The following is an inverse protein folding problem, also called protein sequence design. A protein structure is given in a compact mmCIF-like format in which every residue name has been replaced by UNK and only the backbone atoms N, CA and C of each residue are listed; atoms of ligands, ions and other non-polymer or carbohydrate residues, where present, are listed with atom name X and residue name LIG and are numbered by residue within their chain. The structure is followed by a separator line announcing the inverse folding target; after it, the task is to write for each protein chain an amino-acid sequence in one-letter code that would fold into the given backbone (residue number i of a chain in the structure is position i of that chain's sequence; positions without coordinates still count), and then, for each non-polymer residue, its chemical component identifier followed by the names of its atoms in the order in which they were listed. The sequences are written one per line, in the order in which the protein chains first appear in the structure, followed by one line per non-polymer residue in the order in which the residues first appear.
data_IF_546837642754
#
_entry.id   IF_546837642754
#
_cell.length_a   1.000
_cell.length_b   1.000
_cell.length_c   1.000
_cell.angle_alpha   90.00
_cell.angle_beta   90.00
_cell.angle_gamma   90.00
#
_symmetry.space_group_name_H-M   'P 1'
#
loop_
_entity.id
_entity.type
_entity.pdbx_description
1 polymer ?
#
# COMPACT_ATOMS: atom_id res chain seq x y z
N UNK A 1 -19.98 -4.62 9.34
CA UNK A 1 -19.36 -3.88 8.64
C UNK A 1 -19.95 -3.24 7.37
N UNK A 2 -19.77 -1.66 7.22
CA UNK A 2 -20.67 -1.31 5.78
C UNK A 2 -19.42 -1.15 4.65
N UNK A 3 -19.50 -2.24 3.71
CA UNK A 3 -18.23 -2.08 2.51
C UNK A 3 -18.80 -0.94 1.69
N UNK A 4 -17.76 0.31 2.24
CA UNK A 4 -17.46 1.28 0.79
C UNK A 4 -16.35 0.80 -0.30
N UNK A 5 -16.97 0.57 -1.19
CA UNK A 5 -15.99 1.00 -2.66
C UNK A 5 -15.88 2.39 -3.35
N UNK A 6 -14.48 2.86 -3.07
CA UNK A 6 -14.28 4.03 -3.08
C UNK A 6 -12.77 3.45 -4.47
N UNK A 7 -13.82 4.17 -5.69
CA UNK A 7 -12.49 4.31 -6.80
C UNK A 7 -12.02 6.04 -6.74
N UNK A 8 -10.52 5.49 -7.23
CA UNK A 8 -9.77 6.23 -6.68
C UNK A 8 -8.71 6.40 -8.34
N UNK A 9 -9.32 7.67 -9.37
CA UNK A 9 -8.36 8.13 -10.26
C UNK A 9 -7.30 8.88 -10.12
N UNK A 10 -6.61 8.38 -11.39
CA UNK A 10 -5.39 9.71 -11.20
C UNK A 10 -5.03 10.11 -12.58
N UNK A 11 -4.90 11.33 -13.27
CA UNK A 11 -4.54 11.29 -14.03
C UNK A 11 -2.98 12.10 -14.11
N UNK A 12 -2.36 11.12 -15.06
CA UNK A 12 -0.97 10.63 -15.16
C UNK A 12 -0.15 11.36 -16.43
N UNK A 13 0.64 12.59 -16.06
CA UNK A 13 1.29 13.28 -17.63
C UNK A 13 2.37 12.38 -18.17
N UNK A 14 2.73 11.18 -17.17
CA UNK A 14 3.81 10.42 -18.46
C UNK A 14 3.77 10.25 -19.42
N UNK A 15 4.89 10.42 -20.13
CA UNK A 15 4.70 9.92 -21.55
C UNK A 15 5.53 8.55 -21.81
N UNK A 16 5.76 8.02 -20.98
CA UNK A 16 6.86 6.61 -21.33
C UNK A 16 6.26 5.83 -19.99
N UNK A 17 6.46 4.58 -20.16
CA UNK A 17 6.11 3.24 -19.04
C UNK A 17 7.21 3.43 -17.56
N UNK A 18 8.31 4.41 -17.88
CA UNK A 18 9.14 4.12 -16.81
C UNK A 18 8.63 5.29 -16.06
N UNK A 19 8.56 6.41 -16.32
CA UNK A 19 7.86 7.96 -15.90
C UNK A 19 6.53 7.22 -14.98
N UNK A 20 5.57 6.17 -15.98
CA UNK A 20 3.84 5.99 -15.03
C UNK A 20 4.67 4.76 -14.23
N UNK A 21 5.49 3.71 -13.96
CA UNK A 21 6.10 2.92 -13.29
C UNK A 21 6.60 4.32 -11.70
N UNK A 22 7.55 5.01 -12.02
CA UNK A 22 7.83 5.83 -10.96
C UNK A 22 6.52 6.46 -10.09
N UNK A 23 5.27 6.83 -11.05
CA UNK A 23 4.24 7.58 -10.24
C UNK A 23 3.99 6.39 -9.73
N UNK A 24 3.66 5.11 -9.93
CA UNK A 24 3.15 4.07 -9.18
C UNK A 24 3.80 3.71 -8.00
N UNK A 25 5.16 4.09 -7.80
CA UNK A 25 6.28 3.64 -6.89
C UNK A 25 5.49 4.45 -5.85
N UNK A 26 5.28 6.41 -6.52
CA UNK A 26 5.19 7.40 -5.57
C UNK A 26 4.19 6.93 -4.51
N UNK A 27 2.88 6.37 -5.01
CA UNK A 27 1.62 6.29 -4.58
C UNK A 27 1.86 4.95 -3.42
N UNK A 28 2.49 4.13 -3.86
CA UNK A 28 2.60 2.91 -3.02
C UNK A 28 3.64 3.81 -1.70
N UNK A 29 4.89 4.44 -1.89
CA UNK A 29 5.14 4.95 -0.64
C UNK A 29 4.55 6.03 0.21
N UNK A 30 3.42 6.97 -0.50
CA UNK A 30 2.45 7.60 0.16
C UNK A 30 1.36 6.18 1.03
N UNK A 31 1.07 5.20 0.52
CA UNK A 31 0.11 4.11 0.92
C UNK A 31 1.01 3.78 2.14
N UNK A 32 2.20 3.32 2.15
CA UNK A 32 3.26 3.21 2.95
C UNK A 32 2.92 4.07 4.16
N UNK A 33 3.32 5.42 3.95
CA UNK A 33 3.12 6.19 5.05
C UNK A 33 2.11 6.67 5.82
N UNK A 34 1.01 6.28 5.17
CA UNK A 34 -0.24 6.49 5.58
C UNK A 34 -0.30 4.79 6.67
N UNK A 35 0.27 3.96 6.40
CA UNK A 35 0.06 2.44 6.61
C UNK A 35 1.01 2.62 8.01
N UNK A 36 1.81 3.58 8.19
CA UNK A 36 2.99 3.47 9.12
C UNK A 36 1.76 4.59 10.74
N UNK A 37 1.62 5.34 9.90
CA UNK A 37 0.49 6.10 11.01
C UNK A 37 -0.72 5.81 11.26
N UNK A 38 -0.73 4.57 10.44
CA UNK A 38 -2.15 3.68 11.53
C UNK A 38 -2.08 3.26 12.80
N UNK A 39 -2.80 3.29 13.85
CA UNK A 39 -2.48 2.13 14.89
C UNK A 39 -2.43 0.89 14.77
N UNK A 40 -1.87 0.38 15.91
CA UNK A 40 -1.71 -1.42 16.07
C UNK A 40 -3.00 -2.04 15.28
N UNK A 41 -3.65 -1.93 15.64
CA UNK A 41 -5.12 -2.48 15.67
C UNK A 41 -5.89 -2.59 14.28
N UNK A 42 -5.50 -1.44 13.51
CA UNK A 42 -5.63 -1.11 11.67
C UNK A 42 -4.30 -1.82 11.35
N UNK A 43 -2.83 -1.44 11.74
CA UNK A 43 -1.91 -1.98 10.90
C UNK A 43 -1.89 -3.38 10.98
N UNK A 44 -2.17 -4.61 11.90
CA UNK A 44 -2.76 -6.05 11.79
C UNK A 44 -4.11 -6.26 10.84
N UNK A 45 -5.15 -5.79 10.44
CA UNK A 45 -6.15 -5.76 10.04
C UNK A 45 -6.00 -5.74 8.28
N UNK A 46 -4.88 -4.55 8.28
CA UNK A 46 -4.10 -4.25 6.77
C UNK A 46 -2.88 -5.53 6.49
N UNK A 47 -2.25 -5.89 6.94
CA UNK A 47 -1.19 -6.86 7.03
C UNK A 47 -2.11 -8.24 6.67
N UNK A 48 -3.40 -8.50 8.11
CA UNK A 48 -4.00 -9.53 7.23
C UNK A 48 -5.08 -10.02 6.29
N UNK A 49 -5.38 -8.69 5.69
CA UNK A 49 -6.37 -8.86 4.32
C UNK A 49 -5.78 -8.78 3.18
N UNK A 50 -4.31 -7.93 3.29
CA UNK A 50 -3.54 -8.23 2.22
C UNK A 50 -2.79 -9.43 1.87
N UNK A 51 -1.99 -10.04 3.46
CA UNK A 51 -1.64 -11.01 3.09
C UNK A 51 -2.18 -12.49 2.47
N UNK A 52 -3.34 -12.36 1.54
CA UNK A 52 -4.10 -13.51 1.39
C UNK A 52 -3.77 -13.13 -0.46
N UNK A 53 -3.54 -11.84 -0.92
CA UNK A 53 -3.27 -11.94 -2.36
C UNK A 53 -1.90 -12.42 -2.56
N UNK A 54 -1.59 -13.07 -3.44
CA UNK A 54 -0.33 -13.41 -4.30
C UNK A 54 0.35 -12.64 -4.99
N UNK A 55 0.66 -11.71 -4.67
CA UNK A 55 1.42 -10.75 -5.13
C UNK A 55 3.50 -10.69 -4.16
N UNK A 56 4.25 -10.70 -5.21
CA UNK A 56 5.33 -10.17 -4.78
C UNK A 56 5.92 -8.92 -4.22
N UNK A 57 5.61 -8.52 -4.80
CA UNK A 57 5.39 -7.34 -4.30
C UNK A 57 4.97 -5.79 -3.43
N UNK A 58 3.71 -7.01 -2.74
CA UNK A 58 3.13 -6.43 -1.91
C UNK A 58 3.29 -7.63 -0.64
N UNK A 59 3.86 -8.58 -0.94
CA UNK A 59 4.45 -9.49 0.65
C UNK A 59 5.42 -8.70 0.70
N UNK A 60 6.56 -8.39 0.14
CA UNK A 60 7.77 -7.48 0.35
C UNK A 60 7.14 -5.92 1.28
N UNK A 61 6.04 -5.26 0.67
CA UNK A 61 5.74 -4.35 1.78
C UNK A 61 4.71 -4.78 3.04
N UNK A 62 4.31 -5.52 2.52
CA UNK A 62 3.66 -6.38 3.87
C UNK A 62 4.49 -6.59 5.03
N UNK A 63 6.16 -6.93 4.60
CA UNK A 63 7.32 -7.13 5.68
C UNK A 63 7.74 -6.12 5.98
N UNK A 64 7.69 -4.89 5.29
CA UNK A 64 8.70 -3.78 5.92
C UNK A 64 7.38 -3.40 6.99
N UNK A 65 5.90 -3.60 7.15
CA UNK A 65 4.74 -3.26 7.63
C UNK A 65 5.10 -3.92 9.16
N UNK A 66 4.90 -5.34 9.20
CA UNK A 66 5.40 -6.54 10.35
C UNK A 66 6.92 -5.23 10.95
N UNK A 67 7.92 -5.02 10.62
CA UNK A 67 9.24 -4.63 11.23
C UNK A 67 9.01 -3.60 12.03
N UNK A 68 8.17 -2.86 11.74
CA UNK A 68 7.84 -1.64 12.22
C UNK A 68 6.67 -1.67 13.73
N UNK A 69 6.50 -3.21 14.45
CA UNK A 69 6.20 -3.48 15.65
C UNK A 69 7.17 -4.00 15.98
N UNK A 70 9.15 -3.64 15.85
CA UNK A 70 10.04 -4.22 16.92
C UNK A 70 10.83 -3.06 17.20
N UNK A 71 10.10 -2.18 17.31
CA UNK A 71 10.93 -0.62 17.68
C UNK A 71 10.00 -0.33 18.56
#
# INVERSE_FOLDING_TARGET
MEYKELTIEFNSSAGTSEQVANELNDLKNILLSVAFKLDEDARKQIIKELSAIESPGLQEWLGNLKMGEQN
#
